data_IF_951446831702
#
_entry.id   IF_951446831702
#
_cell.length_a   1.000
_cell.length_b   1.000
_cell.length_c   1.000
_cell.angle_alpha   90.00
_cell.angle_beta   90.00
_cell.angle_gamma   90.00
#
_symmetry.space_group_name_H-M   'P 1'
#
loop_
_entity.id
_entity.type
_entity.pdbx_description
1 polymer ?
#
# COMPACT_ATOMS: atom_id res chain seq x y z
N UNK A 1 43.18 -6.35 -3.09
CA UNK A 1 42.28 -7.14 -3.44
C UNK A 1 42.29 -7.96 -1.41
N UNK A 2 41.45 -7.81 -0.82
CA UNK A 2 41.07 -7.97 0.21
C UNK A 2 40.50 -9.37 0.43
N UNK A 3 40.95 -10.48 0.97
CA UNK A 3 40.32 -11.77 1.39
C UNK A 3 39.30 -12.07 2.10
N UNK A 4 38.15 -12.12 2.28
CA UNK A 4 37.25 -12.48 2.68
C UNK A 4 37.10 -13.82 3.05
N UNK A 5 36.83 -13.95 4.82
CA UNK A 5 36.70 -15.22 5.14
C UNK A 5 35.42 -15.69 5.87
N UNK A 6 35.06 -17.04 4.99
CA UNK A 6 33.78 -17.24 5.48
C UNK A 6 33.83 -18.36 6.60
N UNK A 7 33.05 -17.77 7.72
CA UNK A 7 32.90 -18.74 8.85
C UNK A 7 31.34 -19.03 8.85
N UNK A 8 31.50 -20.48 8.52
CA UNK A 8 30.10 -21.65 8.53
C UNK A 8 29.81 -21.82 10.17
N UNK A 9 29.10 -21.65 10.10
CA UNK A 9 28.30 -22.18 11.21
C UNK A 9 27.61 -23.21 11.19
N UNK A 10 27.99 -24.25 12.15
CA UNK A 10 27.43 -25.53 11.84
C UNK A 10 26.41 -25.98 13.00
N UNK A 11 25.29 -25.89 12.97
CA UNK A 11 24.12 -26.26 14.13
C UNK A 11 24.16 -27.31 14.02
N UNK A 12 24.77 -28.41 15.32
CA UNK A 12 24.79 -29.24 15.83
C UNK A 12 23.23 -29.67 16.23
N UNK A 13 22.20 -30.50 15.58
CA UNK A 13 20.85 -30.70 15.97
C UNK A 13 20.78 -32.13 17.20
N UNK A 14 21.04 -32.01 18.23
CA UNK A 14 20.28 -33.41 18.85
C UNK A 14 19.59 -32.83 20.16
N UNK A 15 18.79 -34.28 19.76
CA UNK A 15 17.16 -34.20 19.98
C UNK A 15 17.07 -34.70 21.80
N UNK A 16 15.56 -34.71 21.83
CA UNK A 16 15.06 -35.27 22.92
C UNK A 16 13.79 -35.82 22.75
N UNK A 17 13.34 -37.08 23.33
CA UNK A 17 12.15 -37.41 22.90
C UNK A 17 11.31 -37.00 24.18
N UNK A 18 10.08 -36.65 23.58
CA UNK A 18 8.89 -36.67 24.22
C UNK A 18 7.74 -37.62 24.35
N UNK A 19 7.38 -38.78 25.03
CA UNK A 19 6.38 -39.89 24.36
C UNK A 19 4.64 -39.28 24.59
N UNK A 20 3.85 -40.10 23.87
CA UNK A 20 2.40 -40.39 24.31
C UNK A 20 1.52 -39.20 23.39
N UNK A 21 0.41 -39.61 22.91
CA UNK A 21 -0.02 -40.97 22.64
C UNK A 21 -0.76 -41.36 21.02
N UNK A 22 -0.62 -41.80 20.72
CA UNK A 22 -1.41 -42.62 19.59
C UNK A 22 -2.31 -43.02 19.28
N UNK A 23 -3.35 -43.00 19.09
CA UNK A 23 -5.02 -43.40 18.74
C UNK A 23 -4.63 -44.81 17.69
N UNK A 24 -5.53 -45.53 17.94
CA UNK A 24 -5.56 -46.29 16.69
C UNK A 24 -5.40 -46.45 15.83
N UNK A 25 -5.98 -46.90 13.97
CA UNK A 25 -5.77 -47.04 12.88
C UNK A 25 -6.95 -47.77 12.77
N UNK A 26 -7.24 -47.08 11.84
CA UNK A 26 -8.43 -48.22 11.04
C UNK A 26 -8.50 -47.69 9.18
N UNK A 27 -8.38 -48.41 8.20
CA UNK A 27 -7.85 -47.97 7.55
C UNK A 27 -8.71 -48.56 6.17
N UNK A 28 -8.70 -48.44 5.00
CA UNK A 28 -9.74 -47.91 4.21
C UNK A 28 -10.79 -48.59 3.37
N UNK A 29 -11.29 -48.01 2.38
CA UNK A 29 -12.21 -48.97 1.03
C UNK A 29 -12.92 -47.71 0.01
N UNK A 30 -12.27 -48.18 -1.19
CA UNK A 30 -13.28 -47.89 -2.38
C UNK A 30 -14.75 -48.16 -2.52
N UNK A 31 -15.39 -46.82 -3.32
CA UNK A 31 -16.38 -46.99 -3.79
C UNK A 31 -16.69 -46.06 -5.07
N UNK A 32 -16.51 -46.38 -6.37
CA UNK A 32 -16.99 -45.34 -7.51
C UNK A 32 -18.76 -45.60 -7.55
N UNK A 33 -18.77 -44.62 -7.95
CA UNK A 33 -20.35 -43.78 -8.67
C UNK A 33 -20.33 -42.73 -9.73
N UNK A 34 -20.28 -43.05 -10.98
CA UNK A 34 -20.41 -42.39 -12.22
C UNK A 34 -22.00 -41.56 -12.21
N UNK A 35 -22.03 -40.31 -12.46
CA UNK A 35 -23.14 -39.88 -13.08
C UNK A 35 -22.51 -38.27 -14.35
N UNK A 36 -22.73 -38.26 -15.03
CA UNK A 36 -22.40 -37.58 -16.25
C UNK A 36 -23.43 -36.15 -16.50
N UNK A 37 -23.32 -34.71 -16.83
CA UNK A 37 -23.68 -33.91 -17.44
C UNK A 37 -25.37 -33.26 -16.63
N UNK A 38 -24.78 -32.28 -16.68
CA UNK A 38 -25.02 -30.79 -17.18
C UNK A 38 -25.13 -29.77 -17.43
N UNK A 39 -24.53 -28.97 -18.49
CA UNK A 39 -24.09 -27.69 -18.81
C UNK A 39 -25.25 -26.58 -18.56
N UNK A 40 -25.16 -25.82 -17.53
CA UNK A 40 -26.13 -24.41 -18.10
C UNK A 40 -24.97 -23.06 -17.68
N UNK A 41 -24.99 -22.65 -19.03
CA UNK A 41 -24.66 -20.74 -18.87
C UNK A 41 -25.67 -20.55 -17.67
N UNK A 42 -24.85 -19.47 -17.25
CA UNK A 42 -25.40 -18.29 -16.29
C UNK A 42 -24.19 -17.36 -16.71
N UNK A 43 -25.26 -16.55 -17.44
CA UNK A 43 -24.81 -14.94 -17.56
C UNK A 43 -25.76 -14.36 -16.44
N UNK A 44 -25.08 -13.67 -15.27
CA UNK A 44 -25.71 -12.84 -14.76
C UNK A 44 -24.74 -11.74 -13.31
N UNK A 45 -24.35 -10.50 -13.94
CA UNK A 45 -23.98 -9.43 -13.35
C UNK A 45 -22.64 -9.59 -12.24
N UNK A 46 -21.53 -8.89 -13.14
CA UNK A 46 -20.49 -8.42 -11.83
C UNK A 46 -20.81 -7.83 -10.68
N UNK A 47 -21.27 -8.30 -9.19
CA UNK A 47 -21.35 -7.65 -8.46
C UNK A 47 -20.25 -7.13 -7.98
N UNK A 48 -20.32 -5.82 -8.17
CA UNK A 48 -19.81 -4.48 -7.80
C UNK A 48 -19.60 -4.74 -6.23
N UNK A 49 -18.57 -4.46 -5.66
CA UNK A 49 -18.10 -4.73 -4.44
C UNK A 49 -18.52 -3.91 -3.76
N UNK A 50 -20.21 -4.48 -2.96
CA UNK A 50 -20.86 -3.41 -1.94
C UNK A 50 -19.75 -3.58 -0.59
N UNK A 51 -18.91 -2.50 -0.50
CA UNK A 51 -18.24 -2.59 0.75
C UNK A 51 -19.22 -2.57 1.48
N UNK A 52 -19.66 -3.63 2.44
CA UNK A 52 -20.44 -4.03 3.92
C UNK A 52 -20.14 -2.67 4.77
N UNK A 53 -21.22 -1.74 5.22
CA UNK A 53 -21.14 -0.89 5.89
C UNK A 53 -20.96 -1.82 7.09
N UNK A 54 -19.94 -1.47 7.79
CA UNK A 54 -19.30 -2.96 9.23
C UNK A 54 -19.79 -1.71 10.19
N UNK A 55 -20.27 -0.30 9.97
CA UNK A 55 -20.04 0.26 11.22
C UNK A 55 -18.65 0.81 12.14
N UNK A 56 -18.25 0.38 11.12
CA UNK A 56 -16.28 0.82 11.32
C UNK A 56 -16.14 2.15 11.00
N UNK A 57 -15.20 2.50 11.52
CA UNK A 57 -14.19 4.29 11.21
C UNK A 57 -13.41 3.71 10.32
N UNK A 58 -13.02 4.49 9.05
CA UNK A 58 -11.75 4.29 9.07
C UNK A 58 -10.53 4.65 9.69
N UNK A 59 -9.36 4.18 9.63
CA UNK A 59 -8.25 4.44 11.00
C UNK A 59 -7.56 5.80 11.47
N UNK A 60 -8.74 6.05 12.61
CA UNK A 60 -8.11 7.37 13.18
C UNK A 60 -7.20 7.62 14.06
N UNK A 61 -6.60 8.42 14.52
CA UNK A 61 -5.52 9.13 15.78
C UNK A 61 -5.99 10.06 16.05
N UNK A 62 -6.17 10.44 17.88
CA UNK A 62 -6.25 11.70 18.54
C UNK A 62 -4.47 12.12 18.81
N UNK A 63 -4.02 13.33 18.74
CA UNK A 63 -2.94 13.93 18.94
C UNK A 63 -3.30 15.26 19.41
N UNK A 64 -3.32 15.71 20.60
CA UNK A 64 -3.59 17.10 20.69
C UNK A 64 -5.07 17.68 20.53
N UNK A 65 -5.82 16.43 21.45
CA UNK A 65 -7.35 17.30 21.11
C UNK A 65 -7.68 17.26 19.48
N UNK A 66 -6.61 16.86 18.56
CA UNK A 66 -7.58 16.70 17.03
C UNK A 66 -7.34 15.32 16.34
N UNK A 67 -8.83 15.01 16.23
CA UNK A 67 -8.69 13.91 15.26
C UNK A 67 -8.19 13.93 13.84
N UNK A 68 -7.18 13.25 13.59
CA UNK A 68 -6.79 12.81 12.43
C UNK A 68 -7.07 11.26 11.97
N UNK A 69 -7.52 11.42 10.49
CA UNK A 69 -8.18 10.19 9.72
C UNK A 69 -7.37 9.54 8.65
N UNK A 70 -7.05 8.60 8.31
CA UNK A 70 -6.35 8.38 7.10
C UNK A 70 -6.79 8.76 6.00
N UNK A 71 -5.65 9.37 5.36
CA UNK A 71 -5.68 9.76 3.73
C UNK A 71 -5.99 8.59 3.11
N UNK A 72 -5.70 7.15 2.85
CA UNK A 72 -5.27 6.64 1.82
C UNK A 72 -3.96 7.14 1.13
N UNK A 73 -3.15 7.82 1.17
CA UNK A 73 -2.15 7.75 0.92
C UNK A 73 -0.66 7.93 1.45
N UNK A 74 0.29 7.52 1.03
CA UNK A 74 1.70 6.85 1.21
C UNK A 74 2.31 8.55 1.20
N UNK A 75 3.27 8.69 2.36
CA UNK A 75 3.95 10.26 2.37
C UNK A 75 5.42 9.58 1.54
N UNK A 76 6.21 9.76 0.69
CA UNK A 76 6.80 9.28 -0.04
C UNK A 76 8.19 10.76 -0.09
N UNK A 77 7.48 11.69 0.79
CA UNK A 77 8.62 13.25 1.23
C UNK A 77 9.68 12.62 2.02
N UNK A 78 11.06 12.94 1.99
CA UNK A 78 12.13 12.65 3.18
C UNK A 78 11.35 13.51 4.70
N UNK A 79 11.19 12.64 5.54
CA UNK A 79 11.05 13.12 6.99
C UNK A 79 12.31 13.58 7.56
N UNK A 80 12.01 14.68 8.65
CA UNK A 80 12.76 14.89 9.57
C UNK A 80 13.45 14.00 9.84
N UNK A 81 12.97 13.04 10.43
CA UNK A 81 14.70 11.62 10.90
C UNK A 81 13.86 11.90 12.65
N UNK A 82 13.43 12.45 12.73
CA UNK A 82 12.96 12.75 14.21
C UNK A 82 11.56 12.58 14.63
N UNK A 83 11.11 11.66 15.06
CA UNK A 83 9.00 11.04 15.33
C UNK A 83 8.66 12.23 16.42
N UNK A 84 7.83 12.52 16.36
CA UNK A 84 6.88 13.55 17.44
C UNK A 84 6.24 12.82 18.76
N UNK A 85 5.63 11.74 18.14
CA UNK A 85 5.29 10.92 19.49
C UNK A 85 5.12 9.22 18.85
N UNK A 86 4.05 8.58 19.77
CA UNK A 86 4.02 7.45 19.73
C UNK A 86 2.26 7.43 19.99
N UNK A 87 1.94 6.67 19.15
CA UNK A 87 0.57 5.78 19.80
C UNK A 87 0.42 4.56 20.89
N UNK A 88 0.03 5.10 21.95
CA UNK A 88 -0.02 4.46 23.58
C UNK A 88 -0.94 3.71 23.76
N UNK A 89 -2.17 3.78 22.83
CA UNK A 89 -3.48 3.11 23.30
C UNK A 89 -4.38 2.64 21.94
N UNK A 90 -5.45 2.33 22.56
CA UNK A 90 -6.56 1.86 21.21
C UNK A 90 -7.76 1.46 21.46
N UNK A 91 -8.75 2.11 20.60
CA UNK A 91 -10.02 1.67 20.82
C UNK A 91 -11.04 0.24 20.02
N UNK A 92 -12.23 0.00 19.95
CA UNK A 92 -12.40 -0.54 18.80
C UNK A 92 -12.84 0.59 17.46
N UNK A 93 -12.13 -0.28 16.43
CA UNK A 93 -12.58 0.20 15.09
C UNK A 93 -13.79 0.76 14.82
N UNK A 94 -14.73 0.81 15.47
CA UNK A 94 -16.36 1.48 15.45
C UNK A 94 -16.50 2.62 16.77
N UNK A 95 -15.23 2.67 17.01
CA UNK A 95 -14.97 3.94 17.99
C UNK A 95 -14.03 5.13 17.69
N UNK A 96 -14.22 6.52 17.37
CA UNK A 96 -13.27 7.23 17.50
C UNK A 96 -12.62 7.69 18.80
N UNK A 97 -11.08 7.96 18.80
CA UNK A 97 -10.28 8.13 19.50
C UNK A 97 -10.87 8.84 20.22
N UNK A 98 -10.66 9.16 21.76
CA UNK A 98 -11.20 10.53 22.81
C UNK A 98 -10.52 10.50 23.52
N UNK A 99 -8.84 10.00 23.39
CA UNK A 99 -7.42 10.61 24.10
C UNK A 99 -6.37 11.22 23.60
N UNK A 100 -5.34 11.40 23.77
CA UNK A 100 -4.40 11.85 22.77
C UNK A 100 -3.79 10.87 22.82
N UNK A 101 -3.06 10.35 21.87
CA UNK A 101 -2.10 8.71 21.15
C UNK A 101 -2.76 8.05 21.67
N UNK A 102 -4.56 7.91 21.30
CA UNK A 102 -5.48 6.69 20.98
C UNK A 102 -5.41 6.82 19.56
N UNK A 103 -5.67 5.31 19.13
CA UNK A 103 -5.73 5.37 18.11
C UNK A 103 -7.21 4.54 17.63
N UNK A 104 -7.97 3.85 16.70
CA UNK A 104 -9.07 2.91 16.69
C UNK A 104 -8.28 1.66 15.58
N UNK A 105 -7.16 1.57 15.28
CA UNK A 105 -6.15 0.82 14.50
C UNK A 105 -5.07 0.01 15.12
N UNK A 106 -4.61 0.23 16.34
CA UNK A 106 -3.62 -0.20 17.37
C UNK A 106 -2.45 0.61 17.59
N UNK A 107 -1.93 -0.02 18.52
CA UNK A 107 -0.82 0.82 19.34
C UNK A 107 0.44 0.36 18.95
N UNK A 108 1.71 1.59 19.42
CA UNK A 108 3.08 1.18 19.27
C UNK A 108 3.61 2.41 18.17
N UNK A 109 2.88 2.73 17.19
CA UNK A 109 3.10 3.68 16.22
C UNK A 109 3.89 4.66 16.39
N UNK A 110 4.44 5.19 15.95
CA UNK A 110 5.21 6.60 15.92
C UNK A 110 4.57 6.91 15.10
N UNK A 111 4.52 8.74 15.04
CA UNK A 111 3.94 9.93 13.94
C UNK A 111 4.76 11.14 13.89
N UNK A 112 4.85 11.47 13.28
CA UNK A 112 5.33 12.66 12.91
C UNK A 112 4.50 14.18 12.29
N UNK A 113 4.25 15.45 12.59
CA UNK A 113 3.39 16.56 12.32
C UNK A 113 4.18 16.84 10.64
N UNK A 114 3.23 17.10 9.78
CA UNK A 114 3.93 17.51 8.47
C UNK A 114 3.36 18.74 8.30
N UNK A 115 2.86 18.96 6.65
CA UNK A 115 1.96 20.24 6.45
C UNK A 115 0.42 19.81 7.64
N UNK A 116 0.60 21.50 7.42
CA UNK A 116 -0.67 22.53 8.30
C UNK A 116 -2.23 21.25 7.93
N UNK A 117 -2.54 21.07 9.66
CA UNK A 117 -3.78 19.80 9.93
C UNK A 117 -3.77 18.27 9.34
N UNK A 118 -1.65 17.44 8.84
CA UNK A 118 -1.67 16.56 8.52
C UNK A 118 -0.74 16.05 9.71
N UNK A 119 -1.05 14.46 9.69
CA UNK A 119 -0.16 14.23 10.74
C UNK A 119 0.23 12.73 9.87
N UNK A 120 1.70 11.98 9.80
CA UNK A 120 2.20 11.38 9.26
C UNK A 120 2.43 10.29 10.30
N UNK A 121 1.97 8.85 10.06
CA UNK A 121 2.21 7.56 11.41
C UNK A 121 2.70 6.66 10.46
N UNK A 122 3.85 5.93 11.04
CA UNK A 122 4.49 4.48 10.35
C UNK A 122 3.83 3.51 10.90
N UNK A 123 3.49 2.60 9.95
CA UNK A 123 2.27 1.56 9.81
C UNK A 123 2.84 0.47 9.12
N UNK A 124 3.77 -0.34 9.51
CA UNK A 124 4.26 -1.61 8.96
C UNK A 124 5.59 -1.04 8.11
N UNK A 125 6.20 -0.17 8.48
CA UNK A 125 7.32 0.62 7.42
C UNK A 125 7.18 1.47 6.68
N UNK A 126 5.52 1.90 6.54
CA UNK A 126 5.29 2.95 5.85
C UNK A 126 4.46 3.80 6.21
N UNK A 127 4.50 5.05 5.83
CA UNK A 127 4.64 6.22 6.05
C UNK A 127 2.77 6.84 5.51
N UNK A 128 2.11 6.70 6.06
CA UNK A 128 0.68 6.76 6.12
C UNK A 128 0.29 8.25 6.43
N UNK A 129 -0.27 8.93 5.56
CA UNK A 129 -0.79 10.03 5.85
C UNK A 129 -1.95 9.85 6.33
N UNK A 130 -2.33 10.80 7.49
CA UNK A 130 -3.82 10.87 7.76
C UNK A 130 -4.30 12.62 8.34
N UNK A 131 -5.11 12.96 7.63
CA UNK A 131 -5.51 14.86 8.04
C UNK A 131 -6.74 14.72 9.08
N UNK A 132 -6.93 16.04 9.48
CA UNK A 132 -7.72 16.67 10.44
C UNK A 132 -8.87 16.18 9.89
N UNK A 133 -10.12 15.59 10.56
CA UNK A 133 -11.40 14.90 10.55
C UNK A 133 -11.98 16.17 10.35
N UNK A 134 -11.71 17.35 10.44
CA UNK A 134 -12.64 18.47 10.63
C UNK A 134 -12.16 18.86 8.71
N UNK A 135 -11.33 18.74 8.31
CA UNK A 135 -10.97 19.60 7.11
C UNK A 135 -11.29 19.07 5.84
N UNK A 136 -12.02 19.14 4.88
CA UNK A 136 -13.02 19.55 3.59
C UNK A 136 -11.97 18.71 2.86
N UNK A 137 -10.64 19.38 2.98
CA UNK A 137 -9.92 19.03 2.03
C UNK A 137 -9.67 17.75 1.49
N UNK A 138 -9.76 17.39 -0.06
CA UNK A 138 -9.95 16.22 -0.81
C UNK A 138 -8.48 15.94 -1.88
N UNK A 139 -7.48 17.31 -1.82
CA UNK A 139 -6.37 17.22 -2.60
C UNK A 139 -5.23 15.78 -2.53
N UNK A 140 -5.07 15.63 -3.27
CA UNK A 140 -3.18 14.77 -2.61
C UNK A 140 -2.61 15.65 -2.28
N UNK A 141 -2.16 15.09 -0.71
CA UNK A 141 -1.05 15.57 0.12
C UNK A 141 0.20 15.94 -0.82
N UNK A 142 0.59 17.33 -0.19
CA UNK A 142 2.06 17.69 -0.93
C UNK A 142 3.10 16.92 -0.34
N UNK A 143 2.85 15.54 0.55
CA UNK A 143 4.04 14.60 1.06
C UNK A 143 4.12 13.47 -0.39
N UNK A 144 3.16 13.38 -1.40
CA UNK A 144 2.47 12.10 -2.00
C UNK A 144 3.45 12.52 -3.22
N UNK A 145 5.02 11.72 -3.88
CA UNK A 145 5.59 11.66 -5.11
C UNK A 145 4.60 11.85 -5.76
N UNK A 146 5.33 13.02 -6.73
CA UNK A 146 4.61 12.98 -8.18
C UNK A 146 6.08 13.22 -9.11
N UNK A 147 5.76 12.77 -10.59
CA UNK A 147 6.74 13.26 -11.58
C UNK A 147 6.00 13.40 -12.64
N UNK A 148 6.77 14.12 -13.70
CA UNK A 148 6.66 14.34 -15.32
C UNK A 148 7.39 13.21 -15.88
N UNK A 149 5.93 12.65 -16.95
CA UNK A 149 6.38 11.84 -17.53
C UNK A 149 5.92 12.08 -19.12
N UNK A 150 6.98 11.47 -20.08
CA UNK A 150 6.26 11.27 -21.71
C UNK A 150 5.59 10.34 -21.97
N UNK A 151 4.56 9.95 -22.40
CA UNK A 151 3.85 8.84 -23.20
C UNK A 151 5.04 8.42 -23.89
N UNK A 152 5.12 7.09 -23.87
CA UNK A 152 6.10 6.01 -24.95
C UNK A 152 5.00 5.53 -25.81
N UNK A 153 4.17 4.50 -25.05
CA UNK A 153 3.47 3.21 -25.40
C UNK A 153 2.30 3.68 -24.62
N UNK A 154 0.71 3.21 -25.43
CA UNK A 154 0.29 2.78 -24.97
C UNK A 154 -0.17 1.08 -24.78
N UNK A 155 -0.29 0.46 -24.17
CA UNK A 155 -0.41 -0.81 -24.74
C UNK A 155 -1.84 -1.42 -24.62
N UNK A 156 -2.20 -2.86 -24.89
CA UNK A 156 -3.38 -2.97 -25.86
C UNK A 156 -4.48 -3.33 -24.44
N UNK A 157 -3.70 -3.54 -23.46
CA UNK A 157 -3.80 -3.64 -22.11
C UNK A 157 -4.75 -2.16 -21.30
N UNK A 158 -4.23 -0.93 -21.68
CA UNK A 158 -4.55 0.12 -21.47
C UNK A 158 -3.69 0.66 -19.92
N UNK A 159 -2.39 -0.03 -20.29
CA UNK A 159 -1.02 0.40 -19.40
C UNK A 159 -0.43 1.54 -20.33
N UNK A 160 0.60 2.13 -19.51
CA UNK A 160 1.38 2.72 -19.95
C UNK A 160 2.79 2.80 -20.25
N UNK A 161 2.97 2.49 -21.42
CA UNK A 161 4.63 3.03 -21.07
C UNK A 161 4.78 4.43 -20.96
N UNK A 162 6.08 4.76 -19.94
CA UNK A 162 5.94 6.27 -19.97
C UNK A 162 8.02 6.79 -20.03
N UNK A 163 8.43 7.78 -20.13
CA UNK A 163 9.65 7.79 -20.37
C UNK A 163 9.57 9.21 -19.15
N UNK A 164 10.75 9.23 -18.06
CA UNK A 164 10.52 10.10 -16.79
C UNK A 164 10.87 11.36 -17.82
N UNK A 165 10.87 12.59 -16.97
CA UNK A 165 11.11 13.92 -17.60
C UNK A 165 11.71 14.76 -16.57
N UNK A 166 10.92 14.83 -15.14
CA UNK A 166 11.18 15.50 -14.15
C UNK A 166 10.70 15.08 -12.66
N UNK A 167 11.32 14.45 -12.23
CA UNK A 167 10.73 14.31 -10.48
C UNK A 167 10.20 15.84 -9.68
N UNK A 168 9.33 15.81 -8.77
CA UNK A 168 8.92 17.58 -8.22
C UNK A 168 9.68 17.72 -7.38
N UNK A 169 9.85 18.83 -7.30
CA UNK A 169 10.45 19.69 -6.05
C UNK A 169 10.17 18.51 -4.65
N UNK A 170 11.10 18.80 -3.59
CA UNK A 170 11.51 18.14 -2.85
C UNK A 170 11.22 16.41 -2.39
N UNK A 171 11.52 15.44 -3.49
CA UNK A 171 11.48 14.60 -3.93
C UNK A 171 12.93 13.64 -3.85
N UNK A 172 13.38 12.88 -3.39
CA UNK A 172 14.48 12.15 -3.80
C UNK A 172 14.09 11.84 -5.79
N UNK A 173 15.35 12.26 -6.19
CA UNK A 173 15.23 12.47 -7.97
C UNK A 173 14.85 10.60 -8.32
N UNK A 174 13.78 10.54 -8.84
CA UNK A 174 13.78 9.22 -9.25
C UNK A 174 15.11 8.94 -10.58
N UNK A 175 15.10 7.88 -11.01
CA UNK A 175 16.37 7.33 -11.99
C UNK A 175 15.43 7.39 -13.12
N UNK A 176 16.72 8.52 -14.16
CA UNK A 176 16.10 8.61 -15.82
C UNK A 176 15.95 7.48 -15.99
N UNK A 177 14.61 6.82 -16.87
CA UNK A 177 14.14 5.67 -17.70
C UNK A 177 12.49 5.23 -17.98
N UNK A 178 12.47 4.45 -18.34
CA UNK A 178 10.99 3.68 -18.52
C UNK A 178 10.15 3.17 -17.37
N UNK A 179 9.14 3.28 -17.35
CA UNK A 179 8.25 2.94 -16.10
C UNK A 179 6.75 2.60 -16.80
N UNK A 180 6.73 1.40 -16.42
CA UNK A 180 5.18 0.84 -16.53
C UNK A 180 4.35 1.28 -15.68
N UNK A 181 2.80 1.88 -15.84
CA UNK A 181 2.11 2.42 -14.80
C UNK A 181 0.88 2.00 -15.14
N UNK A 182 -0.06 1.67 -14.56
CA UNK A 182 -1.14 1.46 -14.28
C UNK A 182 -2.36 2.53 -14.97
N UNK A 183 -3.03 2.58 -15.72
CA UNK A 183 -3.70 3.63 -16.21
C UNK A 183 -4.99 3.49 -15.46
N UNK A 184 -5.47 3.03 -14.63
CA UNK A 184 -6.55 3.07 -13.74
C UNK A 184 -7.12 4.02 -13.16
N UNK A 185 -5.98 4.72 -12.96
CA UNK A 185 -6.48 6.17 -12.72
C UNK A 185 -6.34 7.59 -13.09
N UNK A 186 -6.35 7.61 -14.38
CA UNK A 186 -5.92 8.33 -15.26
C UNK A 186 -7.51 8.84 -15.53
N UNK A 187 -7.13 11.00 -15.78
CA UNK A 187 -8.66 11.19 -15.12
C UNK A 187 -8.81 11.41 -16.92
N UNK A 188 -7.98 11.87 -17.77
CA UNK A 188 -8.15 11.90 -19.32
C UNK A 188 -7.63 11.18 -20.48
N UNK A 189 -8.26 11.02 -21.50
CA UNK A 189 -7.50 10.23 -22.69
C UNK A 189 -6.09 10.97 -22.95
N UNK A 190 -5.22 9.72 -23.04
CA UNK A 190 -3.98 10.37 -23.31
C UNK A 190 -3.77 9.82 -24.57
N UNK A 191 -2.41 10.37 -25.48
CA UNK A 191 -1.64 9.96 -26.39
C UNK A 191 -0.34 9.51 -26.17
N UNK A 192 0.35 9.11 -27.15
CA UNK A 192 1.30 9.03 -27.71
C UNK A 192 2.31 10.15 -27.62
N UNK A 193 3.57 10.51 -26.96
CA UNK A 193 4.15 12.27 -27.08
C UNK A 193 3.40 13.03 -26.25
N UNK A 194 2.08 13.22 -25.48
CA UNK A 194 1.54 13.53 -23.97
C UNK A 194 2.43 13.59 -23.50
N UNK A 195 2.56 14.62 -22.51
CA UNK A 195 2.77 14.54 -21.33
C UNK A 195 2.11 14.82 -19.95
N UNK A 196 1.87 13.84 -19.00
CA UNK A 196 1.78 13.58 -17.58
C UNK A 196 2.16 13.88 -16.64
N UNK A 197 1.58 14.47 -15.12
CA UNK A 197 1.73 14.23 -14.17
C UNK A 197 0.94 13.03 -13.08
N UNK A 198 2.28 12.25 -12.71
CA UNK A 198 1.81 11.04 -12.17
C UNK A 198 2.22 10.94 -10.98
N UNK A 199 0.78 11.11 -9.87
CA UNK A 199 1.13 10.61 -8.56
C UNK A 199 1.25 9.39 -8.11
N UNK A 200 1.89 8.55 -7.26
CA UNK A 200 2.21 7.40 -6.34
C UNK A 200 2.04 6.64 -5.22
N UNK A 201 2.73 5.82 -4.97
CA UNK A 201 3.30 5.79 -3.74
C UNK A 201 4.69 5.71 -3.53
N UNK A 202 5.47 5.73 -4.15
CA UNK A 202 6.81 5.87 -4.38
C UNK A 202 7.45 4.32 -4.07
N UNK A 203 7.17 3.43 -4.34
CA UNK A 203 7.29 2.07 -4.44
C UNK A 203 7.73 1.63 -6.26
N UNK A 204 8.61 1.53 -6.49
CA UNK A 204 9.39 0.52 -7.60
C UNK A 204 9.84 0.15 -7.97
N UNK A 205 8.87 -1.14 -8.82
CA UNK A 205 9.73 -2.50 -8.86
C UNK A 205 10.80 -2.75 -9.67
N UNK A 206 11.96 -3.10 -9.28
CA UNK A 206 12.68 -3.67 -10.37
C UNK A 206 12.72 -4.52 -11.77
N UNK A 207 11.90 -4.36 -12.21
CA UNK A 207 11.59 -4.96 -13.60
C UNK A 207 12.35 -4.46 -14.39
N UNK A 208 12.37 -4.60 -16.30
CA UNK A 208 12.78 -4.02 -17.36
C UNK A 208 11.88 -4.04 -18.19
N UNK A 209 11.03 -3.14 -18.59
CA UNK A 209 11.13 -1.49 -17.81
C UNK A 209 10.56 -1.80 -16.39
N UNK A 210 10.87 -0.81 -15.48
CA UNK A 210 10.55 -1.05 -14.01
C UNK A 210 9.20 -0.66 -13.78
N UNK A 211 8.47 -1.00 -13.05
CA UNK A 211 6.84 -0.47 -12.53
C UNK A 211 7.10 0.28 -11.68
N UNK A 212 5.74 0.98 -11.72
CA UNK A 212 5.35 1.87 -10.54
C UNK A 212 4.14 1.14 -9.39
N UNK A 213 4.51 0.99 -8.35
CA UNK A 213 3.46 1.13 -7.34
C UNK A 213 2.14 1.29 -7.21
N UNK A 214 1.31 1.50 -6.45
CA UNK A 214 0.07 2.37 -6.23
C UNK A 214 0.37 3.32 -6.90
N UNK A 215 -0.76 3.67 -8.82
CA UNK A 215 -0.68 4.68 -9.05
C UNK A 215 -2.07 5.69 -8.18
N UNK A 216 -1.89 6.88 -8.17
CA UNK A 216 -3.14 7.43 -7.37
C UNK A 216 -4.00 8.34 -8.34
N UNK A 217 -3.15 8.87 -8.71
CA UNK A 217 -3.46 9.96 -9.90
C UNK A 217 -2.58 10.18 -11.22
N UNK A 218 -3.28 9.93 -12.41
CA UNK A 218 -2.55 10.41 -13.59
C UNK A 218 -3.09 11.60 -14.29
N UNK A 219 -2.82 12.88 -14.35
CA UNK A 219 -3.03 14.30 -15.74
C UNK A 219 -2.45 14.34 -16.67
N UNK A 220 -2.83 14.54 -18.07
CA UNK A 220 -2.79 15.15 -18.69
C UNK A 220 -1.97 16.28 -18.67
N UNK A 221 -0.92 17.35 -18.81
CA UNK A 221 -0.73 18.50 -18.67
C UNK A 221 -0.03 19.37 -19.27
N UNK A 222 0.39 18.76 -20.49
CA UNK A 222 0.47 19.22 -22.17
C UNK A 222 0.23 17.92 -23.33
#
# INVERSE_FOLDING_TARGET
MKKVIYLLVLCMVLGMAGCGTNQENKEPVSGNVSVETENKENDDVVQNEQIADTGSYPPCVMVDGVIYKDTGYVASMPGCGTMDGEIVSTVAGTELPSENNQSNFGSGYHYQRSSEGQLIVVIDDERIIFRDIEKDDTSIPIEVINFNAKVKEITDDGELLVTHVSTAEGFCQMNDGEYYVSAENLAENVQVGDIVTIWFNGMIQETYPAQLGVVYRIIKTQ
#
